data_IF_218929302270
#
_entry.id   IF_218929302270
#
_cell.length_a   1.000
_cell.length_b   1.000
_cell.length_c   1.000
_cell.angle_alpha   90.00
_cell.angle_beta   90.00
_cell.angle_gamma   90.00
#
_symmetry.space_group_name_H-M   'P 1'
#
loop_
_entity.id
_entity.type
_entity.pdbx_description
1 polymer ?
#
# COMPACT_ATOMS: atom_id res chain seq x y z
N UNK A 1 5.95 -16.04 35.41
CA UNK A 1 5.56 -14.49 35.81
C UNK A 1 4.43 -13.96 35.39
N UNK A 2 3.72 -13.91 36.28
CA UNK A 2 2.41 -13.33 36.15
C UNK A 2 2.51 -11.96 35.83
N UNK A 3 1.26 -11.69 35.10
CA UNK A 3 0.99 -10.13 34.41
C UNK A 3 0.37 -9.40 35.63
N UNK A 4 1.33 -8.38 35.71
CA UNK A 4 0.71 -7.71 36.96
C UNK A 4 -0.55 -7.27 36.75
N UNK A 5 -1.07 -7.01 37.43
CA UNK A 5 -2.88 -6.42 37.11
C UNK A 5 -2.14 -5.01 37.14
N UNK A 6 -2.93 -4.48 36.15
CA UNK A 6 -2.22 -3.08 35.97
C UNK A 6 -3.63 -2.38 36.42
N UNK A 7 -3.22 -1.20 37.25
CA UNK A 7 -4.42 -0.62 38.15
C UNK A 7 -5.93 -0.08 37.60
N UNK A 8 -6.95 -0.29 38.15
CA UNK A 8 -8.55 0.12 37.68
C UNK A 8 -8.19 1.54 37.11
N UNK A 9 -7.13 2.01 38.26
CA UNK A 9 -7.25 3.93 38.13
C UNK A 9 -6.48 4.39 37.23
N UNK A 10 -6.21 5.73 36.28
CA UNK A 10 -4.69 6.20 36.24
C UNK A 10 -3.97 6.74 37.82
N UNK A 11 -4.94 7.10 38.68
CA UNK A 11 -4.05 7.43 39.77
C UNK A 11 -2.86 6.49 40.06
N UNK A 12 -3.18 5.20 40.39
CA UNK A 12 -2.29 4.17 40.63
C UNK A 12 -0.95 3.68 39.97
N UNK A 13 -0.86 4.29 38.83
CA UNK A 13 0.13 4.02 38.11
C UNK A 13 1.34 4.34 38.67
N UNK A 14 2.34 4.00 38.57
CA UNK A 14 4.03 4.30 38.79
C UNK A 14 4.28 5.33 38.45
N UNK A 15 3.74 5.84 37.83
CA UNK A 15 4.33 7.24 36.96
C UNK A 15 2.67 7.99 37.37
N UNK A 16 3.60 9.52 37.20
CA UNK A 16 2.76 10.77 37.49
C UNK A 16 2.47 11.26 36.59
N UNK A 17 1.13 11.75 36.25
CA UNK A 17 0.16 11.59 35.11
C UNK A 17 0.86 12.59 33.98
N UNK A 18 1.78 13.63 34.53
CA UNK A 18 2.25 14.69 33.67
C UNK A 18 3.72 13.85 32.88
N UNK A 19 4.38 12.63 33.36
CA UNK A 19 4.94 11.75 33.17
C UNK A 19 4.53 10.72 31.70
N UNK A 20 3.43 10.13 31.81
CA UNK A 20 2.61 9.42 31.41
C UNK A 20 2.02 10.19 30.18
N UNK A 21 1.59 11.67 30.39
CA UNK A 21 1.27 12.70 28.92
C UNK A 21 2.59 12.83 27.73
N UNK A 22 3.95 12.83 28.29
CA UNK A 22 4.94 12.69 27.59
C UNK A 22 5.34 11.28 27.14
N UNK A 23 5.12 10.41 27.87
CA UNK A 23 5.28 8.90 26.98
C UNK A 23 4.53 8.93 25.86
N UNK A 24 3.31 9.07 25.93
CA UNK A 24 1.56 9.05 24.91
C UNK A 24 2.43 10.31 24.01
N UNK A 25 2.50 11.52 24.04
CA UNK A 25 2.74 12.15 23.21
C UNK A 25 4.67 11.76 22.19
N UNK A 26 5.14 10.69 22.69
CA UNK A 26 6.31 10.61 22.18
C UNK A 26 5.71 9.63 21.12
N UNK A 27 5.41 8.40 22.00
CA UNK A 27 4.26 7.49 21.25
C UNK A 27 3.40 8.12 19.88
N UNK A 28 2.70 9.04 19.81
CA UNK A 28 2.01 9.52 19.13
C UNK A 28 2.66 10.10 18.39
N UNK A 29 3.65 10.56 18.58
CA UNK A 29 4.62 11.95 17.56
C UNK A 29 5.22 10.37 16.44
N UNK A 30 5.98 9.29 17.20
CA UNK A 30 6.67 8.42 16.73
C UNK A 30 5.74 7.77 15.56
N UNK A 31 4.67 7.13 15.73
CA UNK A 31 3.53 6.83 14.67
C UNK A 31 3.09 7.96 14.12
N UNK A 32 2.81 8.69 14.55
CA UNK A 32 2.65 10.04 12.75
C UNK A 32 3.78 10.17 12.38
N UNK A 33 5.02 10.39 12.80
CA UNK A 33 5.93 10.13 11.53
C UNK A 33 5.81 8.52 10.82
N UNK A 34 6.14 7.49 11.48
CA UNK A 34 5.77 6.37 10.17
C UNK A 34 4.85 6.82 9.54
N UNK A 35 3.58 7.10 9.97
CA UNK A 35 2.24 7.29 9.10
C UNK A 35 2.73 8.32 8.08
N UNK A 36 3.04 9.30 8.44
CA UNK A 36 3.81 10.40 7.64
C UNK A 36 5.07 9.49 6.19
N UNK A 37 5.96 8.81 6.85
CA UNK A 37 6.81 8.34 5.75
C UNK A 37 6.16 7.41 4.94
N UNK A 38 5.43 6.68 5.25
CA UNK A 38 4.57 5.54 4.53
C UNK A 38 3.69 6.52 3.55
N UNK A 39 2.97 7.25 3.59
CA UNK A 39 2.23 8.28 2.68
C UNK A 39 3.09 8.53 1.37
N UNK A 40 4.20 9.27 1.72
CA UNK A 40 5.29 9.76 0.82
C UNK A 40 6.24 8.66 0.52
N UNK A 41 6.46 7.12 0.98
CA UNK A 41 6.71 6.36 0.09
C UNK A 41 5.42 5.94 -0.88
N UNK A 42 4.37 5.68 -0.45
CA UNK A 42 3.34 5.21 -1.51
C UNK A 42 3.64 6.10 -2.57
N UNK A 43 3.36 7.13 -2.60
CA UNK A 43 3.73 8.08 -3.63
C UNK A 43 4.61 8.12 -4.64
N UNK A 44 5.87 7.72 -3.66
CA UNK A 44 7.37 7.58 -4.45
C UNK A 44 7.30 6.22 -5.49
N UNK A 45 7.32 5.43 -4.58
CA UNK A 45 6.86 4.30 -5.28
C UNK A 45 5.54 3.99 -6.38
N UNK A 46 4.89 4.66 -6.55
CA UNK A 46 3.69 5.04 -7.50
C UNK A 46 4.27 5.51 -8.57
N UNK A 47 4.80 6.70 -8.49
CA UNK A 47 5.55 8.27 -9.52
C UNK A 47 6.79 6.73 -10.48
N UNK A 48 7.66 6.10 -9.33
CA UNK A 48 8.56 4.86 -9.92
C UNK A 48 7.87 4.08 -10.95
N UNK A 49 6.97 3.76 -10.47
CA UNK A 49 6.03 1.98 -11.20
C UNK A 49 5.92 3.11 -12.69
N UNK A 50 5.20 3.90 -12.49
CA UNK A 50 4.90 5.11 -13.74
C UNK A 50 5.85 5.54 -14.47
N UNK A 51 7.03 5.73 -14.08
CA UNK A 51 8.23 6.04 -15.04
C UNK A 51 8.93 4.33 -15.61
N UNK A 52 9.15 3.50 -14.81
CA UNK A 52 9.50 2.09 -15.41
C UNK A 52 8.71 1.78 -16.45
N UNK A 53 7.17 1.89 -15.96
CA UNK A 53 6.17 1.50 -17.42
C UNK A 53 6.00 2.27 -18.52
N UNK A 54 6.33 3.41 -18.57
CA UNK A 54 6.56 4.66 -19.50
C UNK A 54 7.67 4.34 -20.22
N UNK A 55 9.13 3.66 -19.50
CA UNK A 55 10.59 3.74 -20.68
C UNK A 55 10.22 2.97 -21.63
N UNK A 56 10.00 1.59 -21.74
CA UNK A 56 9.53 1.12 -22.95
C UNK A 56 8.93 1.72 -23.98
N UNK A 57 8.06 2.88 -23.94
CA UNK A 57 7.71 3.67 -25.12
C UNK A 57 8.64 4.43 -24.84
N UNK A 58 9.10 5.59 -24.18
CA UNK A 58 10.01 6.23 -24.30
C UNK A 58 11.33 6.11 -25.30
N UNK A 59 11.51 4.41 -25.42
CA UNK A 59 12.81 3.85 -25.88
C UNK A 59 12.00 3.38 -27.04
N UNK A 60 11.19 3.28 -27.37
CA UNK A 60 10.49 2.64 -28.96
C UNK A 60 10.40 3.95 -29.60
N UNK A 61 9.99 5.26 -29.15
CA UNK A 61 10.51 6.79 -29.45
C UNK A 61 11.55 6.77 -29.88
N UNK A 62 12.70 6.84 -29.35
CA UNK A 62 13.95 6.84 -29.60
C UNK A 62 14.64 6.26 -30.55
N UNK A 63 14.38 4.94 -31.01
CA UNK A 63 14.63 4.07 -31.67
C UNK A 63 14.04 4.57 -33.18
N UNK A 64 12.81 4.81 -33.25
CA UNK A 64 12.33 4.79 -34.26
C UNK A 64 12.85 6.76 -34.52
N UNK A 65 12.55 7.93 -33.70
CA UNK A 65 13.62 8.96 -34.15
C UNK A 65 14.98 8.69 -34.58
N UNK A 66 15.45 7.65 -33.96
CA UNK A 66 16.62 7.27 -34.53
C UNK A 66 16.76 6.62 -36.09
N UNK A 67 15.82 6.17 -36.62
CA UNK A 67 15.37 5.32 -37.37
C UNK A 67 15.90 4.41 -37.59
N UNK A 68 16.23 3.60 -36.63
CA UNK A 68 16.69 2.02 -36.13
C UNK A 68 15.13 1.58 -36.44
N UNK A 69 13.80 1.83 -36.32
CA UNK A 69 13.00 0.98 -36.37
C UNK A 69 11.95 2.14 -37.54
N UNK A 70 11.39 1.14 -37.95
CA UNK A 70 10.61 1.70 -38.92
C UNK A 70 8.97 1.75 -38.42
N UNK A 71 8.31 3.05 -38.26
CA UNK A 71 6.97 3.09 -37.28
C UNK A 71 5.90 2.37 -37.97
N UNK A 72 6.00 1.69 -39.54
CA UNK A 72 5.52 0.95 -40.05
C UNK A 72 4.92 0.09 -39.80
N UNK A 73 6.53 -0.90 -38.83
CA UNK A 73 6.35 -2.39 -38.59
C UNK A 73 5.91 -2.34 -36.83
N UNK A 74 5.05 -1.09 -36.17
CA UNK A 74 4.80 -1.21 -35.10
C UNK A 74 3.21 -1.31 -35.19
N UNK A 75 2.77 -1.65 -36.33
CA UNK A 75 1.15 -1.50 -36.94
C UNK A 75 0.93 -3.25 -36.32
N UNK A 76 1.82 -3.92 -36.61
CA UNK A 76 1.52 -5.52 -36.87
C UNK A 76 2.05 -6.26 -35.69
N UNK A 77 1.66 -7.72 -35.20
CA UNK A 77 2.54 -7.96 -34.22
C UNK A 77 3.52 -8.74 -34.50
N UNK A 78 3.99 -9.02 -35.47
CA UNK A 78 5.00 -9.75 -36.56
C UNK A 78 5.97 -8.77 -37.28
N UNK A 79 5.76 -7.60 -37.29
CA UNK A 79 6.23 -6.07 -37.15
C UNK A 79 7.43 -5.86 -36.22
N UNK A 80 6.69 -6.04 -34.89
CA UNK A 80 7.76 -5.65 -34.01
C UNK A 80 8.95 -6.19 -33.58
N UNK A 81 10.28 -6.11 -33.39
CA UNK A 81 11.69 -6.35 -33.18
C UNK A 81 11.38 -7.05 -31.89
N UNK A 82 11.71 -8.43 -31.62
CA UNK A 82 11.67 -8.91 -30.49
C UNK A 82 12.15 -8.64 -29.24
N UNK A 83 13.46 -7.74 -29.75
CA UNK A 83 14.03 -6.29 -28.57
C UNK A 83 12.96 -5.68 -27.82
N UNK A 84 12.21 -5.16 -28.65
CA UNK A 84 11.22 -4.13 -28.06
C UNK A 84 10.27 -4.87 -27.39
N UNK A 85 10.29 -5.98 -27.45
CA UNK A 85 9.47 -6.86 -26.53
C UNK A 85 9.73 -7.42 -25.39
N UNK A 86 11.29 -7.70 -25.63
CA UNK A 86 12.78 -8.08 -24.52
C UNK A 86 12.54 -6.59 -23.14
N UNK A 87 11.95 -5.61 -24.07
CA UNK A 87 12.08 -4.19 -23.31
C UNK A 87 10.97 -3.95 -22.40
N UNK A 88 9.69 -4.33 -23.06
CA UNK A 88 8.62 -4.54 -22.18
C UNK A 88 8.49 -5.31 -21.01
N UNK A 89 8.97 -6.73 -21.34
CA UNK A 89 9.12 -7.99 -20.51
C UNK A 89 10.13 -7.20 -19.22
N UNK A 90 11.28 -6.97 -19.56
CA UNK A 90 12.05 -6.77 -18.40
C UNK A 90 11.51 -5.12 -17.55
N UNK A 91 11.00 -4.32 -17.74
CA UNK A 91 10.58 -3.16 -17.40
C UNK A 91 9.53 -3.42 -16.36
N UNK A 92 8.22 -4.69 -16.89
CA UNK A 92 7.18 -5.34 -16.62
C UNK A 92 7.95 -5.93 -15.05
N UNK A 93 9.13 -6.97 -15.57
CA UNK A 93 9.73 -7.34 -14.12
C UNK A 93 10.25 -6.67 -13.50
N UNK A 94 10.93 -5.57 -13.64
CA UNK A 94 11.74 -4.31 -12.70
C UNK A 94 10.84 -4.06 -11.91
N UNK A 95 9.60 -3.94 -12.51
CA UNK A 95 8.77 -2.82 -11.81
C UNK A 95 7.64 -3.86 -10.56
N UNK A 96 7.97 -4.77 -10.03
CA UNK A 96 7.54 -5.81 -9.46
C UNK A 96 8.25 -5.20 -8.63
N UNK A 97 9.45 -4.69 -7.94
CA UNK A 97 9.77 -3.90 -7.04
C UNK A 97 9.36 -2.86 -6.57
N UNK A 98 9.34 -2.14 -7.07
CA UNK A 98 8.40 -0.74 -6.48
C UNK A 98 6.72 -1.02 -6.33
N UNK A 99 6.46 -2.40 -6.86
CA UNK A 99 5.26 -2.71 -6.23
C UNK A 99 4.76 -3.25 -5.56
N UNK A 100 5.70 -4.26 -5.14
CA UNK A 100 6.21 -4.64 -3.61
C UNK A 100 5.90 -3.80 -2.62
N UNK A 101 7.05 -2.96 -2.79
CA UNK A 101 6.94 -2.01 -1.62
C UNK A 101 6.05 -1.42 -1.45
N UNK A 102 5.26 -0.69 -2.53
CA UNK A 102 4.22 -0.03 -2.69
C UNK A 102 2.78 -0.82 -1.92
N UNK A 103 2.75 -1.85 -2.05
CA UNK A 103 1.96 -2.70 -0.65
C UNK A 103 2.48 -2.76 0.54
N UNK A 104 3.42 -2.91 1.06
CA UNK A 104 4.32 -2.53 2.35
C UNK A 104 4.07 -1.15 2.68
N UNK A 105 3.84 -0.33 1.82
CA UNK A 105 3.92 1.09 2.26
C UNK A 105 2.14 1.30 2.70
N UNK A 106 1.38 0.89 1.71
CA UNK A 106 -0.08 1.13 2.07
C UNK A 106 -0.44 0.28 3.30
N UNK A 107 0.18 -1.15 3.56
CA UNK A 107 -0.45 -1.87 4.83
C UNK A 107 0.65 -0.98 5.55
N UNK A 108 1.62 -0.25 5.97
CA UNK A 108 2.08 0.34 6.88
C UNK A 108 1.31 1.86 7.20
N UNK A 109 0.51 2.52 6.20
CA UNK A 109 -0.33 3.66 6.40
C UNK A 109 -1.62 3.01 6.57
N UNK A 110 -1.98 1.83 6.62
CA UNK A 110 -3.18 1.62 7.05
C UNK A 110 -3.08 1.37 8.38
N UNK A 111 -2.21 0.31 8.72
CA UNK A 111 -2.03 0.29 10.28
C UNK A 111 -1.67 1.35 11.44
N UNK A 112 -0.49 2.49 10.78
CA UNK A 112 -0.40 3.36 11.64
C UNK A 112 -1.91 4.05 11.62
N UNK A 113 -2.55 4.61 10.20
CA UNK A 113 -4.07 5.63 10.83
C UNK A 113 -4.82 5.07 11.67
N UNK A 114 -4.91 2.87 11.81
CA UNK A 114 -5.77 2.89 12.84
C UNK A 114 -5.00 2.99 14.37
N UNK A 115 -3.80 3.09 14.35
CA UNK A 115 -3.33 3.39 15.46
C UNK A 115 -3.55 4.86 16.01
N UNK A 116 -3.19 5.53 14.93
CA UNK A 116 -3.63 7.19 14.95
C UNK A 116 -5.33 7.39 15.50
N UNK A 117 -5.80 6.93 15.38
CA UNK A 117 -7.49 7.01 15.49
C UNK A 117 -7.76 6.44 16.61
N UNK A 118 -7.04 5.41 17.11
CA UNK A 118 -7.14 4.50 18.92
C UNK A 118 -6.93 5.43 19.68
N UNK A 119 -5.58 6.20 19.80
CA UNK A 119 -5.00 7.22 20.24
C UNK A 119 -6.45 8.41 20.29
N UNK A 120 -6.80 8.75 19.26
CA UNK A 120 -8.14 9.70 19.53
C UNK A 120 -9.02 9.05 20.40
N UNK A 121 -9.82 7.99 19.76
CA UNK A 121 -10.27 7.32 20.64
C UNK A 121 -10.11 7.25 22.27
N UNK A 122 -8.90 7.12 22.52
CA UNK A 122 -8.23 7.07 24.45
C UNK A 122 -8.44 9.13 24.65
N UNK A 123 -8.08 9.71 23.70
CA UNK A 123 -8.35 11.23 24.34
C UNK A 123 -9.79 11.76 24.54
N UNK A 124 -10.79 11.41 23.67
CA UNK A 124 -12.40 11.43 23.32
C UNK A 124 -12.81 10.63 24.65
N UNK A 125 -12.56 9.61 24.82
CA UNK A 125 -13.30 8.60 26.08
C UNK A 125 -13.08 8.59 27.71
N UNK A 126 -11.54 9.01 27.58
CA UNK A 126 -11.10 8.90 29.13
C UNK A 126 -10.46 10.57 29.61
N UNK A 127 -9.91 11.14 27.76
CA UNK A 127 -9.80 12.65 28.84
C UNK A 127 -10.59 13.64 28.42
N UNK A 128 -11.80 13.18 28.42
CA UNK A 128 -12.69 14.10 27.61
C UNK A 128 -12.80 15.77 28.87
N UNK A 129 -12.71 15.57 29.71
CA UNK A 129 -13.49 16.06 30.55
C UNK A 129 -11.78 17.08 30.98
N UNK A 130 -10.37 16.53 30.55
CA UNK A 130 -9.40 17.66 31.10
C UNK A 130 -9.35 18.90 29.45
N UNK A 131 -9.62 17.86 28.18
CA UNK A 131 -9.62 18.23 26.70
C UNK A 131 -10.52 19.78 26.90
N UNK A 132 -11.87 19.49 27.34
CA UNK A 132 -13.29 20.24 27.69
C UNK A 132 -12.97 21.49 28.73
N UNK A 133 -12.55 21.13 29.30
CA UNK A 133 -11.65 22.33 30.46
C UNK A 133 -10.45 23.51 29.39
N UNK A 134 -9.75 22.62 28.29
CA UNK A 134 -9.14 23.77 27.75
C UNK A 134 -9.80 23.91 26.82
N UNK A 135 -10.84 23.77 26.32
CA UNK A 135 -11.40 24.01 25.36
C UNK A 135 -11.48 23.53 23.98
N UNK A 136 -10.61 22.00 24.25
CA UNK A 136 -10.08 21.97 22.95
C UNK A 136 -10.98 20.76 22.23
N UNK A 137 -11.21 20.66 20.97
CA UNK A 137 -11.64 19.29 20.25
C UNK A 137 -10.81 18.50 19.21
N UNK A 138 -11.25 17.61 19.06
CA UNK A 138 -10.57 16.41 17.88
C UNK A 138 -11.00 17.52 16.50
N UNK A 139 -10.01 17.90 15.65
CA UNK A 139 -10.53 18.37 14.30
C UNK A 139 -10.40 17.19 12.96
N UNK A 140 -10.71 16.48 13.41
CA UNK A 140 -11.29 15.08 12.44
C UNK A 140 -12.03 13.77 13.08
N UNK A 141 -13.09 13.48 12.61
CA UNK A 141 -13.57 12.53 12.83
C UNK A 141 -13.22 11.34 13.33
N UNK A 142 -13.62 10.67 14.85
CA UNK A 142 -13.09 9.33 15.63
C UNK A 142 -14.26 8.49 15.22
N UNK A 143 -13.79 7.39 13.92
CA UNK A 143 -14.65 6.47 13.52
C UNK A 143 -13.86 5.06 14.35
N UNK A 144 -14.73 4.32 14.95
CA UNK A 144 -14.03 3.12 15.62
C UNK A 144 -13.74 2.13 14.58
N UNK A 145 -14.59 2.11 13.50
CA UNK A 145 -14.43 1.60 12.30
C UNK A 145 -13.32 1.71 11.34
N UNK A 146 -13.04 2.73 11.63
CA UNK A 146 -11.94 2.78 10.77
C UNK A 146 -10.30 2.50 11.10
N UNK A 147 -10.04 1.53 9.35
CA UNK A 147 -9.84 2.26 8.49
C UNK A 147 -10.78 1.09 7.76
N UNK A 148 -11.39 0.07 7.99
CA UNK A 148 -12.35 -1.09 7.48
C UNK A 148 -13.51 -0.47 6.58
N UNK A 149 -14.45 0.69 7.61
CA UNK A 149 -15.28 1.32 6.74
C UNK A 149 -15.36 2.17 5.26
N UNK A 150 -13.36 2.36 5.71
CA UNK A 150 -12.55 2.48 4.03
C UNK A 150 -12.09 1.75 3.49
N UNK A 151 -12.14 0.03 4.06
CA UNK A 151 -11.71 -0.34 3.03
C UNK A 151 -12.30 -1.94 2.32
N UNK A 152 -12.50 -2.34 0.83
CA UNK A 152 -11.56 -2.35 0.83
C UNK A 152 -11.51 -1.46 -1.06
N UNK A 153 -12.27 -1.05 -1.83
CA UNK A 153 -12.62 -0.27 -2.63
C UNK A 153 -11.79 1.06 -2.42
N UNK A 154 -10.92 1.52 -1.28
CA UNK A 154 -10.06 2.88 -0.89
C UNK A 154 -9.43 3.07 -2.00
N UNK A 155 -9.22 4.10 -2.18
CA UNK A 155 -8.24 4.50 -3.56
C UNK A 155 -6.87 3.29 -3.47
N UNK A 156 -6.44 3.33 -1.99
CA UNK A 156 -5.08 3.05 -2.02
C UNK A 156 -5.06 1.29 -2.75
N UNK A 157 -6.24 0.69 -2.71
CA UNK A 157 -6.26 -0.66 -2.89
C UNK A 157 -6.72 -0.85 -4.26
N UNK A 158 -7.34 -0.06 -5.34
CA UNK A 158 -7.93 0.60 -6.70
C UNK A 158 -6.44 0.55 -7.31
N UNK A 159 -5.45 1.93 -6.92
CA UNK A 159 -4.26 2.21 -7.22
C UNK A 159 -3.49 0.82 -7.42
N UNK A 160 -3.09 -0.13 -6.34
CA UNK A 160 -2.89 -1.34 -6.50
C UNK A 160 -3.32 -2.84 -7.40
N UNK A 161 -4.72 -2.52 -7.74
CA UNK A 161 -5.24 -3.55 -8.55
C UNK A 161 -5.13 -2.85 -9.80
N UNK A 162 -5.11 -1.28 -10.18
CA UNK A 162 -5.06 -1.52 -11.30
C UNK A 162 -3.06 -1.33 -12.03
N UNK A 163 -1.93 -1.10 -11.17
CA UNK A 163 -0.59 -0.93 -11.26
C UNK A 163 -0.35 -2.47 -11.75
N UNK A 164 -1.22 -3.71 -10.98
CA UNK A 164 -1.17 -5.20 -11.01
C UNK A 164 -1.67 -5.24 -12.54
N UNK A 165 -2.86 -5.07 -13.11
CA UNK A 165 -3.26 -4.81 -14.21
C UNK A 165 -2.57 -4.56 -15.45
N UNK A 166 -2.02 -3.33 -15.65
CA UNK A 166 -0.90 -2.90 -16.24
C UNK A 166 0.43 -3.43 -16.72
N UNK A 167 0.80 -3.93 -15.28
CA UNK A 167 2.03 -4.41 -15.48
C UNK A 167 2.08 -6.17 -16.00
N UNK A 168 0.70 -6.60 -15.59
CA UNK A 168 0.42 -8.22 -15.94
C UNK A 168 0.40 -8.15 -17.53
N UNK A 169 -0.18 -6.76 -18.22
CA UNK A 169 -0.16 -6.56 -19.86
C UNK A 169 1.23 -6.52 -20.28
N UNK A 170 2.53 -5.86 -19.69
CA UNK A 170 3.43 -5.56 -19.76
C UNK A 170 4.38 -6.95 -19.82
N UNK A 171 4.34 -7.87 -18.71
CA UNK A 171 4.97 -8.88 -18.76
C UNK A 171 4.13 -10.16 -19.97
N UNK A 172 2.83 -10.02 -20.14
CA UNK A 172 2.05 -10.86 -21.06
C UNK A 172 2.10 -10.63 -22.54
N UNK A 173 2.32 -8.89 -22.71
CA UNK A 173 2.49 -8.92 -23.69
C UNK A 173 4.35 -9.04 -24.48
N UNK A 174 5.14 -8.90 -23.37
CA UNK A 174 6.30 -8.81 -24.05
C UNK A 174 7.00 -10.38 -23.57
N UNK A 175 6.44 -10.88 -22.83
CA UNK A 175 6.96 -12.37 -22.87
C UNK A 175 6.40 -13.27 -23.88
N UNK A 176 5.27 -13.28 -24.54
CA UNK A 176 4.14 -13.85 -25.31
C UNK A 176 5.16 -12.92 -27.07
N UNK A 177 5.52 -11.66 -27.18
CA UNK A 177 6.29 -11.37 -27.92
C UNK A 177 8.00 -12.12 -28.12
N UNK A 178 8.25 -11.94 -27.05
CA UNK A 178 9.77 -12.93 -27.19
C UNK A 178 9.73 -13.95 -27.67
N UNK A 179 9.24 -15.00 -27.55
CA UNK A 179 8.79 -15.91 -27.51
C UNK A 179 8.39 -16.38 -29.42
N UNK A 180 7.97 -15.49 -29.99
CA UNK A 180 7.67 -14.84 -31.14
C UNK A 180 5.72 -15.57 -31.47
N UNK A 181 5.28 -15.92 -30.68
CA UNK A 181 4.12 -15.95 -30.68
C UNK A 181 3.57 -14.94 -31.38
N UNK A 182 2.03 -15.88 -32.17
CA UNK A 182 1.37 -14.40 -32.60
C UNK A 182 -0.05 -14.69 -31.84
N UNK A 183 -0.61 -14.17 -30.39
CA UNK A 183 -1.60 -14.31 -29.65
C UNK A 183 -2.68 -13.91 -30.05
N UNK A 184 -3.63 -14.64 -30.24
CA UNK A 184 -5.10 -14.50 -30.55
C UNK A 184 -5.36 -13.31 -29.44
N UNK A 185 -6.31 -12.81 -29.55
CA UNK A 185 -7.10 -12.02 -28.16
C UNK A 185 -7.68 -12.66 -26.73
N UNK A 186 -7.98 -13.41 -26.77
CA UNK A 186 -8.32 -14.67 -26.18
C UNK A 186 -6.82 -15.23 -25.53
N UNK A 187 -5.22 -15.56 -26.07
CA UNK A 187 -4.44 -16.18 -25.27
C UNK A 187 -4.30 -14.94 -24.65
N UNK A 188 -4.38 -13.46 -25.12
CA UNK A 188 -3.74 -12.33 -24.26
C UNK A 188 -4.20 -11.94 -22.98
N UNK A 189 -5.44 -12.26 -23.30
CA UNK A 189 -6.27 -11.95 -21.86
C UNK A 189 -6.40 -13.11 -21.10
N UNK A 190 -5.95 -14.12 -21.45
CA UNK A 190 -6.24 -15.44 -20.17
C UNK A 190 -4.88 -15.22 -19.74
N UNK A 191 -3.33 -14.94 -20.50
CA UNK A 191 -2.48 -14.23 -20.25
C UNK A 191 -2.35 -13.58 -18.81
N UNK A 192 -2.63 -12.44 -19.63
CA UNK A 192 -2.69 -11.25 -18.61
C UNK A 192 -3.59 -11.21 -17.21
N UNK A 193 -4.56 -12.16 -17.36
CA UNK A 193 -6.12 -12.48 -16.26
C UNK A 193 -4.79 -13.21 -15.46
N UNK A 194 -4.14 -14.04 -15.64
CA UNK A 194 -4.16 -15.39 -15.21
C UNK A 194 -2.21 -14.63 -14.17
N UNK A 195 -2.04 -13.78 -15.13
CA UNK A 195 -0.71 -12.47 -14.24
C UNK A 195 -1.54 -11.70 -13.14
N UNK A 196 -2.16 -11.27 -13.60
CA UNK A 196 -3.06 -10.48 -12.34
C UNK A 196 -3.70 -10.72 -11.51
N UNK A 197 -4.17 -12.41 -11.39
CA UNK A 197 -4.36 -13.28 -10.59
C UNK A 197 -2.94 -13.31 -9.50
N UNK A 198 -2.30 -13.67 -10.27
CA UNK A 198 -0.85 -13.89 -9.37
C UNK A 198 -0.33 -12.55 -8.61
N UNK A 199 -0.55 -12.00 -9.06
CA UNK A 199 -0.51 -9.97 -8.74
C UNK A 199 -1.23 -9.88 -7.33
N UNK A 200 -2.57 -9.89 -7.37
CA UNK A 200 -3.65 -10.22 -6.37
C UNK A 200 -3.47 -11.21 -5.51
N UNK A 201 -3.08 -12.39 -5.76
CA UNK A 201 -2.53 -13.07 -4.59
C UNK A 201 -1.59 -12.47 -3.97
N UNK A 202 -0.56 -12.40 -4.29
CA UNK A 202 0.73 -11.57 -3.55
C UNK A 202 0.43 -10.95 -2.71
N UNK A 203 -0.57 -9.86 -3.37
CA UNK A 203 -1.37 -8.58 -2.64
C UNK A 203 -1.86 -8.91 -1.16
N UNK A 204 -3.11 -9.79 -1.61
CA UNK A 204 -3.70 -10.55 -0.30
C UNK A 204 -3.26 -11.32 0.62
N UNK A 205 -1.87 -11.97 0.29
CA UNK A 205 -1.55 -12.61 1.05
C UNK A 205 -0.68 -12.12 1.77
N UNK A 206 0.44 -10.79 1.58
CA UNK A 206 0.92 -9.76 1.98
C UNK A 206 0.21 -8.55 2.76
N UNK A 207 -0.96 -8.28 2.75
CA UNK A 207 -1.72 -8.02 3.08
C UNK A 207 -2.12 -8.31 4.57
N UNK A 208 -2.68 -9.48 3.95
CA UNK A 208 -3.12 -10.61 5.34
C UNK A 208 -2.30 -11.07 6.22
N UNK A 209 -1.04 -11.26 5.79
CA UNK A 209 -0.20 -11.61 6.92
C UNK A 209 0.22 -10.11 7.97
N UNK A 210 0.08 -8.48 7.19
CA UNK A 210 0.12 -7.62 7.98
C UNK A 210 -1.49 -7.66 8.91
N UNK A 211 -2.07 -7.85 8.22
CA UNK A 211 -3.01 -7.30 9.09
C UNK A 211 -3.19 -9.37 10.49
N UNK A 212 -2.46 -9.92 10.35
CA UNK A 212 -2.67 -11.19 11.32
C UNK A 212 -1.78 -10.89 12.36
N UNK A 213 -0.26 -10.12 12.31
CA UNK A 213 0.31 -9.83 13.10
C UNK A 213 -0.73 -8.90 14.62
N UNK A 214 -1.23 -9.97 14.73
CA UNK A 214 -2.18 -9.74 16.67
C UNK A 214 -1.12 -8.57 16.69
N UNK A 215 -2.32 -7.12 17.30
CA UNK A 215 -2.07 -6.77 18.27
C UNK A 215 -1.89 -7.61 19.70
N UNK A 216 -1.06 -7.03 20.41
CA UNK A 216 -0.51 -8.02 21.73
C UNK A 216 -2.27 -7.91 22.43
N UNK A 217 -2.01 -9.47 23.06
CA UNK A 217 -4.00 -9.65 23.77
C UNK A 217 -3.65 -8.49 24.78
N UNK A 218 -4.91 -7.27 24.28
CA UNK A 218 -5.51 -6.62 25.16
C UNK A 218 -5.81 -6.69 26.35
N UNK A 219 -5.40 -6.45 27.25
CA UNK A 219 -5.32 -7.36 28.81
C UNK A 219 -6.04 -6.43 29.39
N UNK A 220 -6.60 -5.53 29.41
CA UNK A 220 -6.92 -4.45 29.65
C UNK A 220 -8.71 -3.72 29.46
N UNK A 221 -9.74 -5.09 28.54
CA UNK A 221 -10.86 -5.12 28.11
C UNK A 221 -11.11 -3.64 27.28
N UNK A 222 -10.14 -3.03 27.08
CA UNK A 222 -10.75 -1.34 26.01
C UNK A 222 -11.58 -2.72 24.79
N UNK A 223 -12.53 -2.23 25.22
CA UNK A 223 -13.61 -2.74 24.06
C UNK A 223 -12.92 -2.90 22.76
N UNK A 224 -13.11 -4.20 22.47
CA UNK A 224 -12.03 -4.93 21.05
C UNK A 224 -13.39 -4.42 19.72
N UNK A 225 -12.75 -3.48 19.33
CA UNK A 225 -13.93 -2.18 18.63
C UNK A 225 -13.91 -2.96 17.01
N UNK A 226 -13.72 -4.35 16.97
CA UNK A 226 -13.66 -5.68 15.94
C UNK A 226 -14.50 -6.26 17.02
N UNK A 227 -15.84 -6.03 16.46
CA UNK A 227 -17.00 -6.76 16.20
C UNK A 227 -17.61 -6.74 15.41
#
# INVERSE_FOLDING_TARGET
MTAESLPERLDDLPVEPKDFLQLVAVDFSGTYHVYLAAKDERLKMTRLSMSLLAAPFAAAIALASAKVINPGALTSWDGVPWYLFATIAAFGLLNMLPFLRLIEAVNAHMRTARALNNFRLLYVVQLKDHFSALGWTPNLPVDPRYPETYAPLAWPGINVMMLALVNSSYIAVGTLGMVGADPNTALLLVAIGLLALLHYAVYYVRANVSRRRRLPHNPFHFPNVET
#
